data_IF_410712895791
#
_entry.id   IF_410712895791
#
_cell.length_a   1.000
_cell.length_b   1.000
_cell.length_c   1.000
_cell.angle_alpha   90.00
_cell.angle_beta   90.00
_cell.angle_gamma   90.00
#
_symmetry.space_group_name_H-M   'P 1'
#
loop_
_entity.id
_entity.type
_entity.pdbx_description
1 polymer ?
#
# COMPACT_ATOMS: atom_id res chain seq x y z
N UNK A 1 3.24 -15.83 8.43
CA UNK A 1 3.80 -15.66 7.72
C UNK A 1 2.89 -15.49 5.96
N UNK A 2 2.64 -14.47 5.06
CA UNK A 2 1.49 -15.08 4.33
C UNK A 2 2.74 -15.23 2.72
N UNK A 3 2.52 -16.15 2.38
CA UNK A 3 3.27 -16.46 1.18
C UNK A 3 1.90 -16.06 0.20
N UNK A 4 3.09 -15.23 -1.70
CA UNK A 4 2.28 -15.33 -2.32
C UNK A 4 2.39 -16.69 -3.31
N UNK A 5 1.88 -18.03 -3.38
CA UNK A 5 1.92 -19.14 -3.74
C UNK A 5 2.30 -18.97 -5.49
N UNK A 6 2.92 -20.13 -5.54
CA UNK A 6 4.03 -19.94 -6.70
C UNK A 6 5.27 -19.22 -6.65
N UNK A 7 5.88 -18.85 -5.45
CA UNK A 7 6.81 -17.58 -5.90
C UNK A 7 7.96 -17.82 -4.61
N UNK A 8 7.52 -18.88 -3.55
CA UNK A 8 8.04 -19.44 -2.65
C UNK A 8 8.63 -18.45 -1.55
N UNK A 9 7.72 -16.94 -1.58
CA UNK A 9 8.36 -15.69 -1.06
C UNK A 9 7.30 -15.10 -0.25
N UNK A 10 7.00 -14.60 0.82
CA UNK A 10 6.16 -13.76 1.58
C UNK A 10 5.39 -11.96 1.03
N UNK A 11 4.87 -11.87 1.36
CA UNK A 11 3.96 -10.45 0.85
C UNK A 11 5.05 -9.30 1.02
N UNK A 12 6.15 -9.59 2.23
CA UNK A 12 7.04 -8.56 2.33
C UNK A 12 8.50 -8.87 1.46
N UNK A 13 8.67 -9.99 1.22
CA UNK A 13 9.92 -10.44 0.45
C UNK A 13 9.83 -9.85 -0.89
N UNK A 14 8.33 -9.81 -1.46
CA UNK A 14 7.86 -9.06 -2.52
C UNK A 14 8.18 -7.43 -2.64
N UNK A 15 7.52 -7.00 -1.70
CA UNK A 15 7.62 -5.75 -1.22
C UNK A 15 8.82 -4.87 -1.05
N UNK A 16 9.48 -5.60 -0.15
CA UNK A 16 11.55 -5.42 -0.37
C UNK A 16 12.07 -5.25 -1.79
N UNK A 17 12.22 -6.16 -2.62
CA UNK A 17 12.71 -6.51 -3.57
C UNK A 17 11.74 -5.38 -4.84
N UNK A 18 10.45 -4.88 -4.98
CA UNK A 18 10.07 -4.32 -6.10
C UNK A 18 10.79 -2.51 -4.82
N UNK A 19 10.55 -2.58 -3.60
CA UNK A 19 11.57 -0.98 -3.03
C UNK A 19 12.39 -0.59 -3.80
N UNK A 20 13.49 -1.94 -3.00
CA UNK A 20 14.76 -1.62 -4.04
C UNK A 20 15.24 -1.75 -5.38
N UNK A 21 14.11 -2.08 -6.16
CA UNK A 21 14.32 -2.10 -7.20
C UNK A 21 14.18 -0.47 -7.89
N UNK A 22 13.10 0.28 -6.89
CA UNK A 22 12.16 1.96 -7.15
C UNK A 22 13.47 2.67 -6.46
N UNK A 23 14.66 2.25 -5.79
CA UNK A 23 15.64 2.88 -5.48
C UNK A 23 15.61 3.28 -3.84
N UNK A 24 15.16 2.42 -2.89
CA UNK A 24 14.22 2.56 -1.85
C UNK A 24 15.93 1.73 -1.05
N UNK A 25 16.91 2.20 -0.11
CA UNK A 25 17.73 2.04 0.67
C UNK A 25 17.89 1.36 2.28
N UNK A 26 16.52 1.94 2.44
CA UNK A 26 16.33 1.43 4.35
C UNK A 26 15.14 1.54 4.34
N UNK A 27 14.28 0.27 4.59
CA UNK A 27 12.78 0.07 5.16
C UNK A 27 13.10 -0.14 6.71
N UNK A 28 11.49 0.22 7.40
CA UNK A 28 11.13 0.17 8.93
C UNK A 28 10.51 -0.75 9.03
N UNK A 29 10.49 -2.01 9.07
CA UNK A 29 8.69 -2.90 9.07
C UNK A 29 8.38 -2.87 10.60
N UNK A 30 7.17 -2.05 10.62
CA UNK A 30 6.49 -2.01 11.55
C UNK A 30 5.63 -3.82 12.06
N UNK A 31 6.26 -3.92 13.49
CA UNK A 31 5.63 -5.25 13.63
C UNK A 31 5.18 -4.77 14.50
N UNK A 32 3.79 -5.77 14.48
CA UNK A 32 2.56 -6.07 15.64
C UNK A 32 2.85 -8.03 16.05
N UNK A 33 1.78 -8.37 16.53
CA UNK A 33 1.38 -9.89 16.22
C UNK A 33 2.49 -10.89 15.28
N UNK A 34 2.87 -11.55 16.03
CA UNK A 34 4.00 -12.29 15.39
C UNK A 34 5.06 -12.32 14.73
N UNK A 35 5.44 -10.52 15.48
CA UNK A 35 6.70 -10.32 15.16
C UNK A 35 7.80 -10.80 14.90
N UNK A 36 8.37 -12.14 16.01
CA UNK A 36 9.07 -13.02 16.28
C UNK A 36 9.51 -14.23 14.63
N UNK A 37 8.34 -14.25 14.00
CA UNK A 37 8.13 -14.95 12.82
C UNK A 37 8.79 -14.25 11.77
N UNK A 38 8.12 -13.09 11.84
CA UNK A 38 9.07 -12.21 10.66
C UNK A 38 10.20 -11.77 11.05
N UNK A 39 10.84 -11.21 12.04
CA UNK A 39 12.24 -11.27 12.26
C UNK A 39 13.13 -12.00 12.09
N UNK A 40 12.89 -13.54 12.61
CA UNK A 40 13.65 -14.72 12.11
C UNK A 40 13.46 -14.91 10.61
N UNK A 41 12.55 -14.33 9.65
CA UNK A 41 12.51 -14.51 8.24
C UNK A 41 13.62 -13.29 7.55
N UNK A 42 13.54 -12.11 8.30
CA UNK A 42 13.98 -11.13 8.38
C UNK A 42 15.85 -11.22 7.92
N UNK A 43 16.31 -11.95 9.40
CA UNK A 43 17.49 -12.49 9.86
C UNK A 43 17.73 -13.35 9.06
N UNK A 44 17.35 -14.62 8.38
CA UNK A 44 17.82 -15.09 7.76
C UNK A 44 17.83 -14.97 6.11
N UNK A 45 17.69 -14.34 5.65
CA UNK A 45 17.15 -13.82 4.20
C UNK A 45 18.10 -12.92 4.04
N UNK A 46 18.58 -13.23 2.77
CA UNK A 46 19.56 -12.00 2.13
C UNK A 46 18.53 -11.08 1.83
N UNK A 47 18.64 -9.71 1.95
CA UNK A 47 17.87 -8.65 1.64
C UNK A 47 18.69 -7.82 0.54
N UNK A 48 17.77 -7.31 -0.79
CA UNK A 48 18.45 -6.05 -1.08
C UNK A 48 18.46 -5.04 -0.74
N UNK A 49 18.07 -4.50 0.66
CA UNK A 49 18.01 -3.39 1.20
C UNK A 49 18.12 -3.26 2.78
N UNK A 50 18.78 -2.06 3.47
CA UNK A 50 18.62 -2.16 4.86
C UNK A 50 17.40 -2.22 5.39
N UNK A 51 17.09 -2.91 6.40
CA UNK A 51 15.91 -3.76 6.91
C UNK A 51 16.21 -3.17 8.52
N UNK A 52 14.94 -2.53 9.55
CA UNK A 52 15.11 -2.66 11.13
C UNK A 52 13.83 -2.90 11.08
N UNK A 53 13.73 -3.51 12.41
CA UNK A 53 12.37 -3.92 12.60
C UNK A 53 11.76 -2.84 14.26
N UNK A 54 10.48 -3.05 14.24
CA UNK A 54 10.18 -1.93 15.13
C UNK A 54 9.29 -2.68 15.23
N UNK A 55 9.32 -3.25 17.08
CA UNK A 55 8.03 -3.79 17.75
C UNK A 55 7.23 -2.96 18.92
N UNK A 56 5.86 -2.85 18.38
CA UNK A 56 5.53 -1.76 19.16
C UNK A 56 4.75 -2.71 20.73
N UNK A 57 4.87 -1.61 21.79
CA UNK A 57 5.02 -2.67 23.21
C UNK A 57 3.36 -2.79 23.41
N UNK A 58 2.61 -2.04 23.14
CA UNK A 58 1.41 -1.59 23.04
C UNK A 58 0.60 -0.99 21.68
N UNK A 59 -1.21 -2.28 21.24
CA UNK A 59 -1.28 -1.38 20.16
C UNK A 59 -1.50 -0.28 19.95
N UNK A 60 -0.94 1.00 18.97
CA UNK A 60 -0.76 2.13 18.51
C UNK A 60 -2.46 2.35 17.55
N UNK A 61 -2.60 1.61 16.74
CA UNK A 61 -3.16 1.49 15.96
C UNK A 61 -3.10 1.79 14.36
N UNK A 62 -3.00 1.99 13.36
CA UNK A 62 -2.23 2.09 12.16
C UNK A 62 -1.68 3.67 12.02
N UNK A 63 -2.92 4.83 12.69
CA UNK A 63 -1.81 5.99 12.91
C UNK A 63 -0.47 5.86 13.90
N UNK A 64 -0.37 5.43 14.91
CA UNK A 64 0.43 5.60 16.13
C UNK A 64 1.56 4.68 15.41
N UNK A 65 1.12 3.32 14.91
CA UNK A 65 2.36 2.58 14.52
C UNK A 65 3.09 2.97 13.39
N UNK A 66 2.45 3.54 12.61
CA UNK A 66 2.81 4.27 11.39
C UNK A 66 4.29 5.54 12.22
N UNK A 67 3.56 6.46 12.98
CA UNK A 67 4.06 7.07 13.60
C UNK A 67 5.44 6.36 14.39
N UNK A 68 5.11 5.61 15.17
CA UNK A 68 6.60 4.69 15.49
C UNK A 68 7.57 4.58 14.88
N UNK A 69 7.07 3.81 13.56
CA UNK A 69 8.02 3.37 12.79
C UNK A 69 8.71 4.36 12.02
N UNK A 70 8.22 5.35 11.93
CA UNK A 70 9.10 6.62 11.13
C UNK A 70 9.98 7.46 11.70
N UNK A 71 9.80 6.94 13.32
CA UNK A 71 10.99 7.75 14.19
C UNK A 71 12.29 7.12 14.04
N UNK A 72 12.12 5.34 13.39
CA UNK A 72 13.22 4.71 12.99
C UNK A 72 14.01 5.09 11.57
N UNK A 73 13.45 6.16 10.92
CA UNK A 73 14.00 6.25 9.74
C UNK A 73 15.61 6.46 9.85
N UNK A 74 16.04 6.77 8.96
CA UNK A 74 17.67 6.70 9.08
C UNK A 74 17.66 8.47 8.64
N UNK A 75 16.64 9.13 7.91
CA UNK A 75 16.45 10.40 7.67
C UNK A 75 15.47 11.26 8.01
N UNK A 76 15.05 12.24 8.64
CA UNK A 76 14.17 11.85 9.05
C UNK A 76 13.29 14.01 8.62
N UNK A 77 13.77 14.45 7.58
CA UNK A 77 14.18 15.53 7.05
C UNK A 77 13.96 15.54 5.73
N UNK A 78 13.37 14.12 5.11
CA UNK A 78 13.95 13.77 3.90
C UNK A 78 11.90 13.08 3.68
N UNK A 79 11.21 13.30 2.48
CA UNK A 79 10.00 12.25 2.22
C UNK A 79 10.44 11.33 1.97
N UNK A 80 9.60 10.12 2.38
CA UNK A 80 9.27 8.97 2.76
C UNK A 80 8.10 8.32 2.42
N UNK A 81 8.73 7.28 2.13
CA UNK A 81 7.45 6.10 1.59
C UNK A 81 6.74 5.70 2.50
N UNK A 82 5.61 4.56 2.44
CA UNK A 82 4.99 3.95 3.46
C UNK A 82 3.96 3.08 2.61
N UNK A 83 4.07 2.14 2.84
CA UNK A 83 2.78 1.21 2.11
C UNK A 83 2.28 0.00 3.56
N UNK A 84 0.75 -0.62 3.45
CA UNK A 84 0.80 -1.49 4.29
C UNK A 84 1.64 -2.60 3.72
N UNK A 85 1.23 -3.51 4.90
CA UNK A 85 1.69 -5.13 4.46
C UNK A 85 1.57 -6.07 3.94
N UNK A 86 -0.05 -6.11 3.89
CA UNK A 86 -0.93 -6.55 3.33
C UNK A 86 -1.16 -6.32 1.19
N UNK A 87 -0.68 -5.15 1.11
CA UNK A 87 -0.09 -4.80 -0.37
C UNK A 87 0.84 -5.77 -1.07
N UNK A 88 0.38 -5.89 -2.29
CA UNK A 88 1.12 -6.43 -3.18
C UNK A 88 1.11 -5.90 -4.73
N UNK A 89 1.89 -4.83 -5.33
CA UNK A 89 1.72 -4.20 -6.33
C UNK A 89 2.90 -3.66 -6.95
N UNK A 90 3.51 -3.40 -7.87
CA UNK A 90 4.55 -3.05 -8.98
C UNK A 90 3.88 -1.38 -9.79
N UNK A 91 4.04 -0.50 -9.47
CA UNK A 91 4.76 0.42 -10.64
C UNK A 91 5.69 1.76 -9.57
N UNK A 92 6.21 2.18 -10.65
CA UNK A 92 7.11 3.25 -10.77
C UNK A 92 6.96 4.13 -9.40
N UNK A 93 7.36 3.74 -8.09
CA UNK A 93 7.16 4.97 -6.95
C UNK A 93 8.07 6.34 -7.19
N UNK A 94 8.99 6.32 -8.35
CA UNK A 94 9.78 7.81 -8.38
C UNK A 94 8.43 8.75 -9.24
N UNK A 95 7.82 8.21 -9.74
CA UNK A 95 6.69 9.05 -10.35
C UNK A 95 5.84 9.70 -9.62
N UNK A 96 5.27 8.48 -8.56
CA UNK A 96 4.84 9.46 -7.63
C UNK A 96 5.11 10.31 -6.65
N UNK A 97 6.45 10.04 -6.23
CA UNK A 97 7.46 10.88 -5.72
C UNK A 97 7.67 12.72 -6.46
N UNK A 98 7.89 12.09 -7.72
CA UNK A 98 7.64 13.56 -8.68
C UNK A 98 6.40 14.06 -8.73
N UNK A 99 4.98 13.42 -8.99
CA UNK A 99 4.06 13.93 -8.60
C UNK A 99 3.62 14.48 -7.07
N UNK A 100 3.95 13.96 -6.23
CA UNK A 100 3.60 14.47 -4.56
C UNK A 100 4.80 15.59 -4.93
N UNK A 101 5.88 16.01 -5.19
CA UNK A 101 6.86 16.90 -4.93
C UNK A 101 6.25 18.46 -5.76
N UNK A 102 5.48 17.97 -7.26
CA UNK A 102 4.97 18.77 -8.17
C UNK A 102 3.67 19.52 -7.68
N UNK A 103 2.85 18.47 -6.68
CA UNK A 103 1.72 18.82 -5.84
C UNK A 103 1.99 20.02 -4.50
N UNK A 104 3.08 19.99 -4.02
CA UNK A 104 3.67 20.17 -2.46
C UNK A 104 2.37 20.17 -1.60
N UNK A 105 1.88 18.32 -1.77
CA UNK A 105 1.23 17.99 -1.02
C UNK A 105 1.64 17.63 0.55
N UNK A 106 1.32 17.63 1.46
CA UNK A 106 2.24 17.08 2.68
C UNK A 106 1.38 15.81 2.51
N UNK A 107 0.46 14.81 2.05
CA UNK A 107 0.61 13.35 2.04
C UNK A 107 -0.01 13.36 0.58
N UNK A 108 0.43 12.07 -0.08
CA UNK A 108 -0.02 11.68 -1.61
C UNK A 108 -0.07 10.09 -1.51
N UNK A 109 -1.97 9.98 -1.87
CA UNK A 109 -1.97 8.45 -1.90
C UNK A 109 -1.93 7.87 -2.89
N UNK A 110 -1.65 6.69 -3.63
CA UNK A 110 -1.70 5.64 -4.59
C UNK A 110 -3.00 5.20 -4.95
N UNK A 111 -3.79 5.74 -5.74
CA UNK A 111 -5.58 5.04 -5.57
C UNK A 111 -5.52 4.15 -6.96
N UNK A 112 -6.06 3.12 -6.52
CA UNK A 112 -6.47 1.96 -7.16
C UNK A 112 -7.86 1.87 -7.91
N UNK A 113 -8.34 1.49 -8.49
CA UNK A 113 -9.81 1.04 -9.10
C UNK A 113 -9.98 -0.40 -9.27
N UNK A 114 -10.18 -0.82 -7.57
CA UNK A 114 -10.53 -2.29 -7.68
C UNK A 114 -11.89 -2.71 -8.68
N UNK A 115 -12.08 -4.08 -9.62
CA UNK A 115 -13.11 -4.34 -9.81
C UNK A 115 -14.48 -4.66 -8.98
N UNK A 116 -15.17 -4.19 -9.28
CA UNK A 116 -16.46 -4.61 -8.41
C UNK A 116 -16.83 -6.26 -8.68
N UNK A 117 -17.06 -6.69 -7.79
CA UNK A 117 -17.17 -8.23 -7.88
C UNK A 117 -18.35 -9.13 -7.85
N UNK A 118 -19.03 -7.93 -8.69
CA UNK A 118 -20.68 -7.90 -9.21
C UNK A 118 -20.90 -7.76 -10.10
N UNK A 119 -21.48 -8.74 -10.99
CA UNK A 119 -22.69 -7.61 -12.52
C UNK A 119 -22.95 -6.22 -12.16
N UNK A 120 -22.80 -5.53 -12.98
CA UNK A 120 -23.41 -4.19 -12.87
C UNK A 120 -24.21 -3.68 -13.91
N UNK A 121 -25.53 -3.30 -13.48
CA UNK A 121 -26.21 -2.58 -14.64
C UNK A 121 -26.57 -1.39 -14.90
N UNK A 122 -27.10 -1.20 -15.93
CA UNK A 122 -27.29 0.28 -16.77
C UNK A 122 -29.02 -0.21 -16.23
N UNK A 123 -29.99 1.04 -16.06
CA UNK A 123 -31.01 0.90 -16.13
C UNK A 123 -31.73 2.39 -16.66
N UNK A 124 -32.80 2.09 -17.27
CA UNK A 124 -33.28 3.85 -17.66
C UNK A 124 -34.46 4.15 -16.47
N UNK A 125 -35.21 5.30 -16.58
CA UNK A 125 -35.98 5.68 -15.72
C UNK A 125 -37.45 4.67 -15.72
N UNK A 126 -37.84 4.07 -16.44
CA UNK A 126 -38.53 2.79 -16.25
C UNK A 126 -38.30 1.65 -15.81
N UNK A 127 -36.95 1.32 -15.36
CA UNK A 127 -36.78 0.02 -14.54
C UNK A 127 -36.29 -1.12 -15.73
N UNK A 128 -36.35 -0.61 -16.98
CA UNK A 128 -35.45 -1.57 -17.94
C UNK A 128 -34.10 -2.23 -17.75
N UNK A 129 -33.41 -3.07 -17.88
CA UNK A 129 -32.26 -2.81 -18.23
C UNK A 129 -31.42 -2.77 -19.28
N UNK A 130 -30.22 -1.83 -20.00
CA UNK A 130 -29.50 -1.63 -20.85
C UNK A 130 -28.56 -2.15 -21.09
N UNK A 131 -27.67 -2.52 -20.13
CA UNK A 131 -26.76 -2.97 -20.72
C UNK A 131 -26.15 -3.81 -19.28
N UNK A 132 -25.61 -5.03 -18.61
CA UNK A 132 -24.95 -5.80 -17.91
C UNK A 132 -23.57 -6.52 -17.76
N UNK A 133 -22.59 -5.36 -16.97
CA UNK A 133 -20.92 -5.47 -17.69
C UNK A 133 -21.21 -6.44 -16.31
N UNK A 134 -20.38 -7.00 -16.34
CA UNK A 134 -19.30 -8.53 -15.78
C UNK A 134 -18.10 -7.97 -14.80
N UNK A 135 -17.88 -7.55 -13.66
CA UNK A 135 -16.96 -6.96 -12.83
C UNK A 135 -16.23 -5.59 -13.61
N UNK A 136 -17.00 -4.67 -13.82
CA UNK A 136 -16.34 -3.60 -14.09
C UNK A 136 -15.47 -3.17 -13.13
N UNK A 137 -14.58 -2.44 -13.18
CA UNK A 137 -14.07 -1.12 -12.59
C UNK A 137 -14.92 -0.11 -11.51
N UNK A 138 -14.48 0.24 -10.29
CA UNK A 138 -15.16 1.23 -9.51
C UNK A 138 -15.11 2.36 -10.24
N UNK A 139 -16.38 3.34 -10.35
CA UNK A 139 -16.31 4.37 -10.37
C UNK A 139 -15.36 5.00 -9.50
N UNK A 140 -15.72 4.50 -8.20
CA UNK A 140 -14.70 5.58 -7.38
C UNK A 140 -13.48 4.83 -6.87
N UNK A 141 -12.36 5.72 -7.33
CA UNK A 141 -10.82 5.61 -6.54
C UNK A 141 -10.88 5.41 -5.55
N UNK A 142 -9.97 4.28 -4.63
CA UNK A 142 -9.81 3.82 -3.12
C UNK A 142 -8.12 3.75 -3.23
N UNK A 143 -7.88 4.38 -1.89
CA UNK A 143 -6.96 4.34 -0.89
C UNK A 143 -5.67 3.19 -1.15
N UNK A 144 -5.03 3.02 -2.53
CA UNK A 144 -4.24 1.70 -2.64
C UNK A 144 -3.23 1.22 -1.59
N UNK A 145 -3.57 1.65 -0.20
CA UNK A 145 -2.09 1.55 0.78
C UNK A 145 -1.10 1.63 0.22
N UNK A 146 -0.33 2.70 -0.43
CA UNK A 146 0.85 2.72 -1.02
C UNK A 146 0.74 4.58 -0.91
N UNK A 147 1.92 5.11 0.06
CA UNK A 147 1.97 6.76 0.15
C UNK A 147 3.58 7.17 0.05
N UNK A 148 3.73 8.37 -0.02
CA UNK A 148 4.52 9.51 -0.59
C UNK A 148 4.00 10.52 0.67
N UNK A 149 5.42 10.83 1.89
CA UNK A 149 4.72 11.78 2.63
C UNK A 149 6.03 12.81 2.83
N UNK A 150 5.18 13.78 2.76
CA UNK A 150 6.38 14.86 3.39
C UNK A 150 7.03 14.68 4.57
N UNK A 151 8.08 15.36 5.07
CA UNK A 151 9.04 14.85 6.09
C UNK A 151 7.74 15.80 7.40
N UNK A 152 7.49 16.33 7.55
CA UNK A 152 5.95 17.13 8.72
C UNK A 152 5.62 16.20 8.97
N UNK A 153 4.90 15.51 7.99
CA UNK A 153 3.60 14.81 7.78
C UNK A 153 3.89 13.68 9.38
N UNK A 154 4.68 12.88 9.90
CA UNK A 154 4.98 12.32 10.75
C UNK A 154 4.23 13.01 12.32
N UNK A 155 4.32 14.10 12.15
CA UNK A 155 3.98 15.13 13.40
C UNK A 155 2.58 15.08 13.48
N UNK A 156 2.10 15.02 12.03
CA UNK A 156 0.59 15.04 12.29
C UNK A 156 -0.02 13.75 12.56
N UNK A 157 0.61 12.52 12.95
CA UNK A 157 -0.02 11.21 13.22
C UNK A 157 0.07 11.46 14.31
N UNK A 158 -1.50 11.20 14.75
CA UNK A 158 -1.86 10.54 15.95
C UNK A 158 -1.10 9.55 16.66
N UNK A 159 -0.74 9.77 17.78
CA UNK A 159 0.48 8.55 18.92
C UNK A 159 -0.85 7.45 19.03
N UNK A 160 -1.73 7.23 19.15
CA UNK A 160 -3.14 6.24 19.32
C UNK A 160 -3.96 6.73 18.16
N UNK A 161 -4.06 5.40 17.16
CA UNK A 161 -5.73 5.52 16.77
C UNK A 161 -4.90 5.50 15.33
N UNK A 162 -6.20 5.66 14.15
CA UNK A 162 -6.29 5.59 12.54
C UNK A 162 -6.05 7.19 12.36
N UNK A 163 -5.05 7.26 11.19
CA UNK A 163 -4.74 8.29 10.37
C UNK A 163 -5.79 8.76 9.52
N UNK A 164 -5.69 7.72 8.80
CA UNK A 164 -7.40 7.36 7.76
C UNK A 164 -8.35 7.82 8.56
N UNK A 165 -9.17 8.14 9.54
CA UNK A 165 -10.06 8.68 10.18
C UNK A 165 -9.98 10.16 10.72
N UNK A 166 -8.58 10.57 10.72
CA UNK A 166 -8.15 11.73 11.67
C UNK A 166 -7.78 12.84 10.85
N UNK A 167 -6.16 12.05 10.42
CA UNK A 167 -5.20 12.73 9.72
C UNK A 167 -5.53 13.06 8.53
N UNK A 168 -5.64 12.01 7.60
CA UNK A 168 -6.48 12.20 5.98
C UNK A 168 -7.03 13.27 5.72
N UNK A 169 -8.71 13.21 6.64
CA UNK A 169 -9.48 13.83 6.40
C UNK A 169 -9.66 15.27 6.60
N UNK A 170 -8.47 16.01 7.36
CA UNK A 170 -8.36 17.09 8.02
C UNK A 170 -7.06 17.09 6.80
N UNK A 171 -6.02 16.78 6.20
CA UNK A 171 -5.72 17.01 5.37
C UNK A 171 -6.57 17.45 4.02
N UNK A 172 -7.09 17.05 3.22
CA UNK A 172 -8.49 16.83 2.53
C UNK A 172 -8.86 17.66 2.28
N UNK A 173 -9.32 18.43 3.73
CA UNK A 173 -10.41 19.48 4.02
C UNK A 173 -9.01 20.90 3.90
N UNK A 174 -7.82 20.49 3.71
CA UNK A 174 -7.13 21.93 4.04
C UNK A 174 -6.24 21.77 2.46
N UNK A 175 -6.49 20.89 1.39
CA UNK A 175 -6.35 20.30 0.24
C UNK A 175 -4.80 20.38 0.45
N UNK A 176 -4.47 19.40 1.02
CA UNK A 176 -2.80 19.06 1.22
C UNK A 176 -2.50 17.66 1.35
N UNK A 177 -3.84 16.96 0.98
CA UNK A 177 -4.05 15.58 0.66
C UNK A 177 -3.83 15.36 -1.13
N UNK A 178 -3.09 14.59 -1.35
CA UNK A 178 -2.95 14.06 -3.42
C UNK A 178 -3.41 13.01 -3.20
N UNK A 179 -4.06 12.90 -4.36
CA UNK A 179 -4.14 11.66 -5.14
C UNK A 179 -3.71 11.24 -6.31
N UNK A 180 -2.16 10.17 -6.36
CA UNK A 180 -1.75 9.72 -7.60
C UNK A 180 -2.48 8.54 -8.24
N UNK A 181 -3.13 8.19 -9.29
CA UNK A 181 -3.79 7.09 -10.32
C UNK A 181 -2.72 6.20 -10.73
N UNK A 182 -2.65 5.18 -10.39
CA UNK A 182 -2.10 3.97 -10.67
C UNK A 182 -2.20 3.93 -12.02
N UNK A 183 -0.99 4.11 -12.56
CA UNK A 183 -0.49 3.87 -13.84
C UNK A 183 -1.19 2.48 -14.66
N UNK A 184 -1.67 2.60 -15.77
CA UNK A 184 -2.85 2.02 -16.38
C UNK A 184 -1.73 0.91 -17.01
N UNK A 185 -2.11 -0.64 -16.72
CA UNK A 185 -1.63 -2.00 -16.25
C UNK A 185 -0.77 -2.00 -15.57
N UNK A 186 -0.78 -1.52 -14.31
CA UNK A 186 -0.19 -1.11 -13.19
C UNK A 186 -0.44 -2.55 -11.99
N UNK A 187 -0.12 -3.44 -11.55
CA UNK A 187 -0.58 -4.46 -10.30
C UNK A 187 -0.41 -4.14 -9.44
N UNK A 188 -1.69 -3.49 -8.75
CA UNK A 188 -2.12 -3.92 -7.35
C UNK A 188 -3.15 -4.62 -6.95
N UNK A 189 -3.00 -5.24 -5.86
CA UNK A 189 -3.82 -6.26 -5.14
C UNK A 189 -3.62 -6.00 -3.44
N UNK A 190 -4.69 -5.77 -2.46
CA UNK A 190 -4.66 -6.53 -1.16
C UNK A 190 -5.08 -7.29 -0.95
N UNK A 191 -4.12 -8.10 0.01
CA UNK A 191 -4.43 -9.72 -0.03
C UNK A 191 -4.65 -9.65 1.82
N UNK A 192 -6.18 -9.61 1.63
CA UNK A 192 -7.12 -10.25 2.61
C UNK A 192 -7.73 -10.85 3.15
N UNK A 193 -7.63 -12.12 1.78
CA UNK A 193 -8.03 -13.33 1.98
C UNK A 193 -7.28 -14.62 1.08
N UNK A 194 -7.92 -15.51 1.48
CA UNK A 194 -7.14 -16.89 1.12
C UNK A 194 -7.98 -16.65 -0.23
N UNK A 195 -9.17 -16.12 -0.96
CA UNK A 195 -9.40 -15.48 -2.32
C UNK A 195 -8.50 -15.15 -2.91
N UNK A 196 -7.61 -14.32 -2.15
CA UNK A 196 -7.15 -13.04 -2.76
C UNK A 196 -5.45 -13.62 -3.37
N UNK A 197 -4.79 -14.83 -2.52
CA UNK A 197 -3.92 -15.42 -2.56
C UNK A 197 -4.03 -16.67 -3.82
N UNK A 198 -5.48 -17.01 -4.00
CA UNK A 198 -5.79 -17.69 -5.45
C UNK A 198 -5.68 -16.71 -6.53
N UNK A 199 -6.07 -15.77 -6.65
CA UNK A 199 -6.25 -14.94 -7.71
C UNK A 199 -5.03 -14.24 -8.10
N UNK A 200 -3.97 -14.01 -6.86
CA UNK A 200 -2.58 -13.29 -7.37
C UNK A 200 -1.93 -14.56 -7.92
N UNK A 201 -1.77 -16.06 -7.13
CA UNK A 201 -1.48 -17.09 -7.59
C UNK A 201 -1.67 -17.20 -9.30
N UNK A 202 -3.38 -17.48 -9.86
CA UNK A 202 -3.56 -17.56 -11.03
C UNK A 202 -3.05 -16.45 -12.38
N UNK A 203 -3.32 -14.94 -11.43
CA UNK A 203 -2.44 -14.08 -12.10
C UNK A 203 -1.39 -14.05 -12.69
N UNK A 204 -0.15 -14.26 -11.48
CA UNK A 204 0.95 -15.01 -11.74
C UNK A 204 1.22 -16.26 -12.87
N UNK A 205 0.86 -17.37 -12.97
CA UNK A 205 1.23 -18.10 -13.57
C UNK A 205 0.32 -17.93 -15.33
N UNK A 206 -0.53 -16.99 -15.88
CA UNK A 206 -0.89 -16.29 -16.81
C UNK A 206 -0.19 -15.56 -17.29
N UNK A 207 0.66 -14.83 -16.74
CA UNK A 207 1.91 -13.83 -17.00
C UNK A 207 3.28 -14.67 -17.42
N UNK A 208 3.90 -15.60 -16.37
CA UNK A 208 4.04 -16.57 -17.04
C UNK A 208 4.20 -17.49 -18.33
N UNK A 209 2.89 -18.02 -18.68
CA UNK A 209 2.83 -18.37 -19.89
C UNK A 209 2.94 -17.68 -20.73
N UNK A 210 2.88 -16.62 -21.38
CA UNK A 210 3.62 -15.67 -22.21
C UNK A 210 5.31 -15.42 -22.83
#
# INVERSE_FOLDING_TARGET
MVEIPGTGLPIIGHQLAWLAAEGVTDVVVSCGHLADVLQEWLARTPLPLRVTTVVEEEPLGRGGGLKYAARHLPCTDRPWYATNGDVWTRFPLREMAAFHEERGATATLALARPRIPWGVVETNEFGQVLDFIEAPPSPYPVNAGVYVFAPEFAALLPDVGDHERTTFPHLARERRLAGFPLPQGAYWRAIDTAKDLTEAARELAAQNAL
#
